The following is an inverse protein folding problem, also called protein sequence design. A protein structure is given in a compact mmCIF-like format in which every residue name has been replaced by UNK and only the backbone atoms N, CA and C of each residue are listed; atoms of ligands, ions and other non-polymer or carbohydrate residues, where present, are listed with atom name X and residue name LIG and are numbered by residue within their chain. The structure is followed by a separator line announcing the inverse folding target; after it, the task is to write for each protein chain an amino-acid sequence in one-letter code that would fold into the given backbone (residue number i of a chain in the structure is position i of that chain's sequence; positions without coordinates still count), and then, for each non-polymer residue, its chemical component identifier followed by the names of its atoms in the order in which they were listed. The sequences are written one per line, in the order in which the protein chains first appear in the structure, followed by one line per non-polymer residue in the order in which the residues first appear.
data_IF_729765246004
#
_entry.id   IF_729765246004
#
_cell.length_a   1.000
_cell.length_b   1.000
_cell.length_c   1.000
_cell.angle_alpha   90.00
_cell.angle_beta   90.00
_cell.angle_gamma   90.00
#
_symmetry.space_group_name_H-M   'P 1'
#
loop_
_entity.id
_entity.type
_entity.pdbx_description
1 polymer ?
#
# COMPACT_ATOMS: atom_id res chain seq x y z
N UNK A 1 -6.14 -59.24 38.48
CA UNK A 1 -6.62 -58.65 36.96
C UNK A 1 -6.87 -57.45 36.54
N UNK A 2 -6.76 -56.55 37.69
CA UNK A 2 -6.51 -54.77 37.62
C UNK A 2 -5.91 -54.06 37.65
N UNK A 3 -4.56 -54.45 37.73
CA UNK A 3 -3.51 -53.40 37.80
C UNK A 3 -2.78 -53.26 36.50
N UNK A 4 -3.01 -53.78 35.68
CA UNK A 4 -2.48 -53.60 34.02
C UNK A 4 -3.51 -52.75 33.35
N UNK A 5 -5.01 -52.38 33.95
CA UNK A 5 -5.15 -51.11 33.32
C UNK A 5 -5.33 -50.03 33.77
N UNK A 6 -4.93 -50.11 35.08
CA UNK A 6 -4.90 -48.78 35.53
C UNK A 6 -3.27 -48.09 35.16
N UNK A 7 -2.09 -48.67 34.37
CA UNK A 7 -0.56 -48.54 34.22
C UNK A 7 -1.19 -47.71 32.61
N UNK A 8 -1.88 -48.60 32.02
CA UNK A 8 -2.35 -47.70 30.52
C UNK A 8 -2.94 -46.71 30.59
N UNK A 9 -3.83 -46.63 31.50
CA UNK A 9 -4.73 -45.03 31.59
C UNK A 9 -3.50 -43.99 31.99
N UNK A 10 -2.81 -44.31 32.73
CA UNK A 10 -2.06 -43.29 33.12
C UNK A 10 -0.95 -43.36 32.75
N UNK A 11 -0.40 -43.90 31.19
CA UNK A 11 0.48 -43.44 30.26
C UNK A 11 -0.04 -43.05 29.26
N UNK A 12 -1.02 -42.81 28.99
CA UNK A 12 -2.39 -42.26 27.66
C UNK A 12 -2.54 -40.86 28.33
N UNK A 13 -2.66 -40.84 29.82
CA UNK A 13 -2.81 -39.58 30.34
C UNK A 13 -1.44 -38.73 30.37
N UNK A 14 -0.55 -39.21 30.78
CA UNK A 14 1.12 -38.28 30.27
C UNK A 14 1.24 -37.92 28.98
N UNK A 15 1.23 -38.86 28.12
CA UNK A 15 1.22 -38.61 27.19
C UNK A 15 0.53 -37.57 25.77
N UNK A 16 -1.00 -37.80 26.77
CA UNK A 16 -1.95 -36.36 26.01
C UNK A 16 -1.70 -35.39 26.89
N UNK A 17 -1.13 -34.70 27.89
CA UNK A 17 -0.51 -33.61 28.53
C UNK A 17 0.41 -33.25 28.14
N UNK A 18 1.38 -33.82 27.96
CA UNK A 18 2.33 -33.41 27.21
C UNK A 18 2.14 -32.69 25.63
N UNK A 19 1.06 -33.82 24.69
CA UNK A 19 0.98 -33.24 23.71
C UNK A 19 0.14 -31.64 23.68
N UNK A 20 -1.28 -31.60 24.59
CA UNK A 20 -1.39 -30.37 24.92
C UNK A 20 -0.56 -29.69 24.98
N UNK A 21 0.03 -29.55 25.77
CA UNK A 21 1.31 -28.31 26.47
C UNK A 21 2.60 -28.16 25.11
N UNK A 22 2.55 -29.11 23.89
CA UNK A 22 3.37 -28.91 23.41
C UNK A 22 2.59 -28.20 22.02
N UNK A 23 1.35 -28.29 21.92
CA UNK A 23 0.51 -27.69 21.21
C UNK A 23 -0.04 -25.83 21.50
N UNK A 24 0.00 -25.83 22.68
CA UNK A 24 -0.53 -24.54 23.44
C UNK A 24 1.01 -23.66 23.75
N UNK A 25 1.90 -24.26 23.71
CA UNK A 25 3.31 -23.94 23.12
C UNK A 25 4.05 -23.54 21.48
N UNK A 26 3.62 -24.23 20.93
CA UNK A 26 3.52 -23.80 19.33
C UNK A 26 2.67 -22.99 19.39
N UNK A 27 1.24 -22.89 19.46
CA UNK A 27 0.40 -21.49 19.01
C UNK A 27 0.61 -20.55 19.84
N UNK A 28 1.26 -20.56 20.54
CA UNK A 28 1.57 -19.07 21.57
C UNK A 28 3.53 -18.79 21.04
N UNK A 29 4.27 -19.29 20.21
CA UNK A 29 5.69 -18.79 19.79
C UNK A 29 4.85 -18.15 18.17
N UNK A 30 3.90 -19.33 17.72
CA UNK A 30 3.05 -18.41 15.99
C UNK A 30 2.59 -17.12 16.32
N UNK A 31 1.71 -17.29 17.46
CA UNK A 31 0.86 -15.40 17.87
C UNK A 31 2.00 -14.80 18.06
N UNK A 32 3.05 -14.75 18.58
CA UNK A 32 4.47 -13.77 18.98
C UNK A 32 4.70 -13.72 17.91
N UNK A 33 5.34 -14.69 16.45
CA UNK A 33 5.85 -14.60 15.51
C UNK A 33 4.98 -13.77 14.54
N UNK A 34 3.69 -13.83 14.82
CA UNK A 34 2.91 -13.08 14.03
C UNK A 34 2.87 -11.76 14.48
N UNK A 35 2.73 -11.06 15.61
CA UNK A 35 2.40 -10.06 16.56
C UNK A 35 4.06 -9.03 16.12
N UNK A 36 5.04 -10.14 16.63
CA UNK A 36 6.05 -9.33 15.81
C UNK A 36 6.52 -9.12 14.18
N UNK A 37 6.04 -9.66 13.79
CA UNK A 37 6.10 -9.41 11.94
C UNK A 37 4.89 -8.33 12.08
N UNK A 38 3.75 -8.18 12.36
CA UNK A 38 2.77 -6.79 12.44
C UNK A 38 3.50 -5.86 12.83
N UNK A 39 4.24 -5.91 14.12
CA UNK A 39 4.93 -4.31 14.55
C UNK A 39 5.71 -4.16 13.34
N UNK A 40 6.86 -5.29 13.29
CA UNK A 40 7.55 -5.12 11.95
C UNK A 40 7.06 -3.83 10.29
N UNK A 41 5.90 -4.82 10.33
CA UNK A 41 5.46 -4.60 9.10
C UNK A 41 4.90 -3.29 9.04
N UNK A 42 3.98 -3.12 10.38
CA UNK A 42 3.67 -1.47 10.87
C UNK A 42 4.83 -0.35 10.45
N UNK A 43 5.68 -0.54 11.23
CA UNK A 43 6.54 0.45 11.39
C UNK A 43 7.48 0.95 10.45
N UNK A 44 7.71 -0.60 9.49
CA UNK A 44 8.64 -0.02 8.54
C UNK A 44 8.02 0.00 7.34
N UNK A 45 6.32 -0.09 6.84
CA UNK A 45 5.84 0.16 6.00
C UNK A 45 4.76 0.77 6.11
N UNK A 46 3.57 0.09 6.82
CA UNK A 46 2.56 1.77 7.13
C UNK A 46 2.70 2.88 7.60
N UNK A 47 3.81 2.67 8.49
CA UNK A 47 3.88 4.43 8.97
C UNK A 47 4.72 4.83 8.35
N UNK A 48 4.84 4.78 7.04
CA UNK A 48 5.60 5.67 6.01
C UNK A 48 4.75 5.79 4.99
N UNK A 49 3.41 5.19 5.10
CA UNK A 49 2.06 5.69 4.06
C UNK A 49 2.15 7.07 4.58
N UNK A 50 1.30 8.01 3.71
CA UNK A 50 0.48 8.97 4.26
C UNK A 50 -0.53 8.82 4.94
N UNK A 51 -1.18 9.46 6.26
CA UNK A 51 -1.94 8.94 6.41
C UNK A 51 -3.16 9.73 5.98
N UNK A 52 -3.08 10.77 5.19
CA UNK A 52 -4.14 11.64 4.79
C UNK A 52 -3.73 11.94 3.04
N UNK A 53 -4.46 11.29 2.08
CA UNK A 53 -4.27 11.68 1.13
C UNK A 53 -4.87 12.73 0.62
N UNK A 54 -5.62 13.89 1.15
CA UNK A 54 -6.45 15.10 0.70
C UNK A 54 -5.55 15.76 -0.40
N UNK A 55 -3.92 16.31 -0.13
CA UNK A 55 -3.18 16.69 -0.47
C UNK A 55 -2.77 16.74 -2.03
N UNK A 56 -3.07 15.53 -2.25
CA UNK A 56 -3.11 14.78 -3.95
C UNK A 56 -4.36 15.23 -4.82
N UNK A 57 -5.61 15.21 -3.91
CA UNK A 57 -6.58 16.23 -4.11
C UNK A 57 -6.74 17.41 -5.05
N UNK A 58 -5.37 18.19 -4.86
CA UNK A 58 -5.37 19.52 -4.86
C UNK A 58 -3.92 19.88 -4.99
N UNK A 59 -3.04 18.86 -5.64
CA UNK A 59 -1.81 18.77 -6.39
C UNK A 59 -1.43 19.53 -7.31
N UNK A 60 -1.34 20.88 -7.33
CA UNK A 60 -0.76 21.28 -8.53
C UNK A 60 0.66 21.56 -9.12
N UNK A 61 1.04 21.00 -9.74
CA UNK A 61 2.34 20.85 -10.46
C UNK A 61 3.27 22.51 -10.83
N UNK A 62 4.31 22.90 -10.30
CA UNK A 62 4.80 24.08 -10.76
C UNK A 62 4.90 24.26 -11.93
N UNK A 63 4.26 25.04 -12.68
CA UNK A 63 4.08 26.13 -14.28
C UNK A 63 5.41 27.08 -14.33
N UNK A 64 5.37 27.14 -15.63
CA UNK A 64 5.82 27.99 -16.21
C UNK A 64 5.56 29.57 -16.15
N UNK A 65 6.11 30.80 -15.45
CA UNK A 65 5.52 31.99 -15.17
C UNK A 65 5.83 32.31 -16.85
N UNK A 66 4.64 33.09 -17.33
CA UNK A 66 4.48 33.69 -18.81
C UNK A 66 4.67 34.79 -18.33
N UNK A 67 5.22 36.33 -18.70
CA UNK A 67 5.36 37.93 -18.87
C UNK A 67 4.69 37.96 -20.31
N UNK A 68 3.42 38.69 -20.08
CA UNK A 68 2.42 40.06 -21.12
C UNK A 68 2.99 40.63 -21.26
N UNK A 69 2.95 41.12 -22.53
CA UNK A 69 3.38 43.13 -23.07
C UNK A 69 1.96 43.38 -22.46
N UNK A 70 1.53 45.01 -22.56
CA UNK A 70 0.18 45.23 -22.78
C UNK A 70 -0.69 44.71 -24.26
N UNK A 71 -0.34 44.64 -25.08
CA UNK A 71 -0.54 44.40 -26.15
C UNK A 71 -0.76 42.79 -26.09
N UNK A 72 -0.66 41.86 -25.39
CA UNK A 72 -0.88 40.35 -24.79
C UNK A 72 -0.18 39.48 -25.70
N UNK A 73 1.44 39.90 -25.99
CA UNK A 73 2.65 39.33 -26.80
C UNK A 73 3.38 38.68 -25.68
N UNK A 74 3.68 37.85 -25.88
CA UNK A 74 5.00 36.76 -24.24
C UNK A 74 5.74 37.96 -24.78
N UNK A 75 6.60 38.18 -23.67
CA UNK A 75 7.74 39.32 -23.60
C UNK A 75 8.78 38.02 -22.91
N UNK A 76 8.72 36.65 -22.20
CA UNK A 76 9.43 36.02 -21.03
C UNK A 76 8.63 34.89 -20.52
N UNK A 77 9.45 33.79 -20.46
CA UNK A 77 8.85 32.62 -19.47
C UNK A 77 10.17 32.18 -18.84
N UNK A 78 9.58 32.39 -17.06
CA UNK A 78 10.71 31.77 -16.27
C UNK A 78 10.34 30.13 -15.67
N UNK A 79 10.96 29.41 -15.82
CA UNK A 79 10.77 28.29 -15.39
C UNK A 79 12.02 27.46 -14.65
N UNK A 80 11.82 26.33 -13.69
CA UNK A 80 12.77 25.20 -13.75
C UNK A 80 12.44 24.23 -14.87
N UNK A 81 11.01 24.05 -14.98
CA UNK A 81 10.93 22.58 -15.73
C UNK A 81 9.38 23.38 -16.39
N UNK A 82 9.53 23.19 -18.12
CA UNK A 82 8.92 23.91 -18.76
C UNK A 82 7.22 23.48 -19.19
N UNK A 83 6.55 23.57 -18.01
CA UNK A 83 4.58 23.14 -18.29
C UNK A 83 4.01 24.39 -18.29
N UNK A 84 3.08 23.63 -19.06
CA UNK A 84 1.33 24.60 -19.54
C UNK A 84 0.46 23.22 -19.02
N UNK A 85 -0.13 24.14 -18.28
CA UNK A 85 -1.09 23.57 -17.94
C UNK A 85 -2.16 23.67 -18.83
N UNK A 86 -3.35 22.03 -19.04
CA UNK A 86 -4.44 22.41 -20.31
C UNK A 86 -4.94 21.93 -19.50
N UNK A 87 -6.28 21.63 -19.63
CA UNK A 87 -7.64 21.10 -19.20
C UNK A 87 -7.70 19.89 -20.02
N UNK A 88 -7.80 18.90 -19.96
CA UNK A 88 -8.15 17.57 -20.12
C UNK A 88 -9.25 17.52 -22.24
N UNK A 89 -10.19 18.29 -21.54
CA UNK A 89 -11.43 19.03 -22.31
C UNK A 89 -10.90 20.30 -23.46
N UNK A 90 -10.03 20.43 -23.38
CA UNK A 90 -9.36 21.15 -24.65
C UNK A 90 -8.05 20.99 -25.31
N UNK A 91 -7.99 19.13 -24.60
CA UNK A 91 -7.02 18.89 -25.58
C UNK A 91 -7.87 18.12 -27.10
N UNK A 92 -7.33 17.95 -28.41
CA UNK A 92 -8.08 16.91 -28.91
C UNK A 92 -8.42 15.69 -28.29
N UNK A 93 -9.11 14.86 -29.14
CA UNK A 93 -9.58 13.63 -28.29
C UNK A 93 -8.60 12.57 -28.39
N UNK A 94 -8.10 12.34 -29.74
CA UNK A 94 -7.03 11.43 -29.89
C UNK A 94 -5.56 11.78 -29.33
N UNK A 95 -5.21 13.09 -28.66
CA UNK A 95 -4.06 13.17 -28.04
C UNK A 95 -4.31 12.37 -26.87
N UNK A 96 -5.06 12.70 -25.94
CA UNK A 96 -5.49 12.05 -24.63
C UNK A 96 -5.63 10.06 -24.83
N UNK A 97 -6.40 9.65 -25.99
CA UNK A 97 -6.95 8.77 -25.96
C UNK A 97 -5.42 7.65 -26.67
N UNK A 98 -4.64 8.25 -27.44
CA UNK A 98 -3.21 7.96 -27.65
C UNK A 98 -2.07 7.36 -26.67
N UNK A 99 -2.35 8.33 -25.57
CA UNK A 99 -1.65 7.88 -24.35
C UNK A 99 -2.11 6.49 -23.56
N UNK A 100 -3.23 6.96 -23.15
CA UNK A 100 -4.36 5.96 -22.35
C UNK A 100 -4.26 4.62 -23.83
N UNK A 101 -4.15 4.96 -24.98
CA UNK A 101 -4.36 3.17 -24.92
C UNK A 101 -2.74 2.76 -25.60
N UNK A 102 -1.35 3.60 -25.21
CA UNK A 102 -0.32 3.05 -24.75
C UNK A 102 0.42 2.35 -23.48
N UNK A 103 -0.31 3.63 -22.49
CA UNK A 103 -0.10 2.97 -21.27
C UNK A 103 -1.07 2.36 -20.39
N UNK A 104 -2.36 2.27 -20.69
CA UNK A 104 -3.29 1.39 -20.15
C UNK A 104 -4.83 1.98 -20.19
N UNK A 105 -4.85 0.57 -22.02
CA UNK A 105 -5.75 0.66 -22.27
C UNK A 105 -7.69 0.84 -21.55
N UNK A 106 -7.29 0.02 -20.40
CA UNK A 106 -8.75 -0.35 -19.28
C UNK A 106 -7.88 0.55 -18.46
N UNK A 107 -7.87 2.40 -18.60
CA UNK A 107 -7.66 3.08 -17.15
C UNK A 107 -9.19 3.71 -17.44
N UNK A 108 -9.98 3.82 -17.99
CA UNK A 108 -11.52 3.94 -17.77
C UNK A 108 -12.39 2.62 -17.15
N UNK A 109 -11.69 1.83 -16.98
CA UNK A 109 -12.69 0.45 -16.63
C UNK A 109 -12.34 0.17 -15.08
N UNK A 110 -11.65 0.92 -14.25
CA UNK A 110 -11.00 0.09 -13.55
C UNK A 110 -11.84 1.50 -11.86
#
# INVERSE_FOLDING_TARGET
MTDRRRRIRAFFRGTFRWSTRAVVALTLVICLALAAGYAWFYTNILSQLPADLSQYKTWRPPTSCRVFGADGQLIDEFYVERRVWVDVADLPPHVWQAFVAAEDRRFFEH
#
